data_IF_934449862159
#
_entry.id   IF_934449862159
#
_cell.length_a   1.000
_cell.length_b   1.000
_cell.length_c   1.000
_cell.angle_alpha   90.00
_cell.angle_beta   90.00
_cell.angle_gamma   90.00
#
_symmetry.space_group_name_H-M   'P 1'
#
loop_
_entity.id
_entity.type
_entity.pdbx_description
1 polymer ?
#
# COMPACT_ATOMS: atom_id res chain seq x y z
N UNK A 1 6.04 -21.87 -21.57
CA UNK A 1 5.38 -20.84 -21.86
C UNK A 1 5.97 -20.40 -23.44
N UNK A 2 4.97 -19.60 -24.10
CA UNK A 2 4.68 -19.84 -25.70
C UNK A 2 5.39 -18.66 -26.28
N UNK A 3 6.04 -18.05 -25.18
CA UNK A 3 6.86 -16.43 -26.46
C UNK A 3 6.46 -15.73 -26.53
N UNK A 4 4.71 -15.53 -26.46
CA UNK A 4 4.28 -14.41 -27.24
C UNK A 4 4.05 -12.95 -26.41
N UNK A 5 4.50 -12.20 -27.33
CA UNK A 5 4.35 -10.59 -26.94
C UNK A 5 2.85 -10.29 -26.54
N UNK A 6 2.68 -10.40 -24.87
CA UNK A 6 1.62 -9.72 -24.40
C UNK A 6 2.03 -8.46 -24.47
N UNK A 7 0.46 -7.86 -25.03
CA UNK A 7 1.07 -6.62 -24.94
C UNK A 7 0.46 -6.06 -23.37
N UNK A 8 1.62 -4.97 -22.95
CA UNK A 8 1.46 -4.42 -21.80
C UNK A 8 2.30 -2.70 -22.16
N UNK A 9 2.02 -2.50 -21.08
CA UNK A 9 2.23 -1.31 -20.59
C UNK A 9 3.44 -0.73 -19.41
N UNK A 10 4.46 -0.10 -19.66
CA UNK A 10 5.65 0.36 -18.85
C UNK A 10 5.65 1.39 -18.39
N UNK A 11 5.00 1.77 -16.98
CA UNK A 11 4.62 2.77 -16.34
C UNK A 11 5.92 3.14 -15.51
N UNK A 12 6.96 3.63 -15.60
CA UNK A 12 7.96 3.76 -14.66
C UNK A 12 7.30 4.57 -13.22
N UNK A 13 7.81 4.10 -12.40
CA UNK A 13 7.49 5.29 -11.23
C UNK A 13 8.90 5.45 -9.72
N UNK A 14 9.24 6.63 -10.03
CA UNK A 14 10.03 7.04 -8.68
C UNK A 14 9.55 6.91 -7.40
N UNK A 15 10.07 6.55 -6.28
CA UNK A 15 10.03 6.81 -4.81
C UNK A 15 8.95 8.34 -4.56
N UNK A 16 8.04 7.70 -3.99
CA UNK A 16 7.34 9.30 -3.80
C UNK A 16 5.97 9.02 -4.58
N UNK A 17 6.16 8.84 -6.12
CA UNK A 17 5.46 9.26 -7.27
C UNK A 17 3.95 8.08 -6.82
N UNK A 18 3.03 8.74 -7.28
CA UNK A 18 1.54 8.12 -7.03
C UNK A 18 0.94 7.61 -8.82
N UNK A 19 0.66 6.47 -9.33
CA UNK A 19 -0.14 6.20 -10.06
C UNK A 19 -1.50 5.89 -10.24
N UNK A 20 -2.20 6.29 -10.82
CA UNK A 20 -3.58 6.14 -11.12
C UNK A 20 -4.06 4.71 -11.76
N UNK A 21 -4.25 3.56 -10.88
CA UNK A 21 -4.50 2.56 -12.08
C UNK A 21 -6.06 2.65 -12.33
N UNK A 22 -6.84 3.15 -11.51
CA UNK A 22 -8.58 3.30 -11.55
C UNK A 22 -8.59 3.98 -11.10
N UNK A 23 -10.10 5.14 -11.34
CA UNK A 23 -11.06 6.35 -10.31
C UNK A 23 -11.16 5.64 -9.27
N UNK A 24 -10.57 4.28 -8.65
CA UNK A 24 -11.01 4.19 -7.06
C UNK A 24 -9.92 4.00 -6.48
N UNK A 25 -8.53 3.60 -7.08
CA UNK A 25 -7.52 2.72 -6.77
C UNK A 25 -6.37 3.16 -7.62
N UNK A 26 -5.64 3.74 -6.70
CA UNK A 26 -3.81 4.16 -7.16
C UNK A 26 -2.77 3.54 -6.32
N UNK A 27 -1.40 3.59 -6.73
CA UNK A 27 -0.50 3.01 -5.98
C UNK A 27 0.63 4.43 -6.09
N UNK A 28 1.39 4.35 -5.08
CA UNK A 28 2.65 5.02 -4.39
C UNK A 28 3.71 4.18 -4.31
N UNK A 29 4.60 4.35 -4.98
CA UNK A 29 5.91 3.68 -4.68
C UNK A 29 6.42 4.54 -3.11
N UNK A 30 7.17 3.68 -2.86
CA UNK A 30 8.00 4.03 -1.38
C UNK A 30 9.12 3.60 -0.91
N UNK A 31 10.01 4.43 -0.60
CA UNK A 31 11.59 3.67 -0.25
C UNK A 31 11.61 2.66 0.48
N UNK A 32 12.57 1.64 0.18
CA UNK A 32 12.64 0.39 0.94
C UNK A 32 14.49 0.34 1.09
N UNK A 33 15.09 0.09 2.29
CA UNK A 33 16.43 -0.24 2.42
C UNK A 33 17.15 -1.23 1.97
N UNK A 34 18.07 -1.30 0.65
CA UNK A 34 18.93 -1.95 0.36
C UNK A 34 20.31 -1.66 -0.10
N UNK A 35 20.94 -2.65 -0.16
CA UNK A 35 22.24 -2.53 -0.88
C UNK A 35 22.57 -1.45 -2.60
N UNK A 36 21.38 -2.07 -3.04
CA UNK A 36 20.77 -1.74 -4.51
C UNK A 36 20.16 -1.07 -4.73
N UNK A 37 19.52 0.14 -5.52
CA UNK A 37 18.13 1.00 -5.19
C UNK A 37 16.74 0.09 -5.39
N UNK A 38 15.91 0.36 -4.39
CA UNK A 38 15.01 -0.58 -4.29
C UNK A 38 13.49 0.40 -3.61
N UNK A 39 12.32 -0.13 -3.93
CA UNK A 39 10.63 0.34 -3.88
C UNK A 39 9.92 -0.73 -3.84
N UNK A 40 8.82 -0.13 -2.75
CA UNK A 40 7.94 -1.28 -2.14
C UNK A 40 7.08 -0.24 -2.92
N UNK A 41 5.86 -0.56 -2.51
CA UNK A 41 4.19 -0.33 -3.63
C UNK A 41 3.14 -0.29 -1.81
N UNK A 42 2.46 1.12 -1.95
CA UNK A 42 1.47 1.00 -1.27
C UNK A 42 -0.10 1.45 -2.55
N UNK A 43 -0.91 0.08 -1.98
CA UNK A 43 -2.08 0.67 -3.32
C UNK A 43 -3.00 1.13 -1.91
N UNK A 44 -3.92 2.29 -2.44
CA UNK A 44 -4.87 2.93 -1.50
C UNK A 44 -6.36 2.79 -2.76
N UNK A 45 -6.86 2.33 -1.63
CA UNK A 45 -8.64 2.80 -1.76
C UNK A 45 -8.79 4.53 -1.86
N UNK A 46 -9.29 4.96 -2.85
CA UNK A 46 -9.72 6.37 -3.29
C UNK A 46 -11.25 6.39 -2.96
N UNK A 47 -11.43 6.91 -2.49
CA UNK A 47 -13.06 7.22 -1.83
C UNK A 47 -13.33 8.84 -1.97
N UNK A 48 -13.96 9.16 -2.80
CA UNK A 48 -15.31 10.94 -2.75
C UNK A 48 -16.27 11.14 -1.44
N UNK A 49 -15.58 11.72 -0.33
CA UNK A 49 -16.61 11.87 0.88
C UNK A 49 -17.37 13.75 0.93
N UNK A 50 -18.12 13.80 1.08
CA UNK A 50 -18.87 14.91 1.22
C UNK A 50 -17.98 15.87 2.27
N UNK A 51 -17.68 17.06 1.98
CA UNK A 51 -16.74 18.18 2.85
C UNK A 51 -17.60 18.28 4.04
N UNK A 52 -17.12 18.62 5.20
CA UNK A 52 -17.72 18.54 6.74
C UNK A 52 -18.74 19.67 6.26
N UNK A 53 -18.34 20.76 5.86
CA UNK A 53 -19.19 22.12 5.15
C UNK A 53 -20.37 21.59 5.03
N UNK A 54 -20.77 20.52 4.43
CA UNK A 54 -21.90 20.22 3.95
C UNK A 54 -22.64 18.98 4.42
N UNK A 55 -22.30 18.80 5.11
CA UNK A 55 -23.02 17.89 6.19
C UNK A 55 -24.20 18.68 6.84
N UNK A 56 -25.37 17.63 6.47
CA UNK A 56 -26.49 18.26 6.95
C UNK A 56 -27.07 19.38 6.22
N UNK A 57 -26.89 19.66 5.28
CA UNK A 57 -27.39 20.14 4.08
C UNK A 57 -28.64 19.30 3.58
N UNK A 58 -29.90 19.89 2.66
CA UNK A 58 -30.26 19.17 2.13
C UNK A 58 -30.13 18.45 1.12
N UNK A 59 -30.41 17.77 0.32
CA UNK A 59 -29.66 16.95 -1.05
C UNK A 59 -30.12 18.25 -1.95
N UNK A 60 -30.89 19.07 -2.21
CA UNK A 60 -31.51 20.21 -3.18
C UNK A 60 -30.53 20.73 -3.51
N UNK A 61 -29.85 21.35 -2.15
CA UNK A 61 -28.76 22.76 -1.47
C UNK A 61 -27.68 21.73 -2.42
N UNK A 62 -27.30 20.61 -2.06
CA UNK A 62 -26.23 19.99 -2.21
C UNK A 62 -25.98 20.14 -3.78
N UNK A 63 -27.12 19.55 -4.41
CA UNK A 63 -27.17 18.54 -5.92
C UNK A 63 -27.10 20.64 -6.64
N UNK A 64 -27.66 21.78 -6.20
CA UNK A 64 -27.44 23.14 -6.59
C UNK A 64 -25.90 23.52 -6.45
N UNK A 65 -25.24 23.58 -5.32
CA UNK A 65 -23.82 23.83 -5.00
C UNK A 65 -22.79 22.74 -6.08
N UNK A 66 -23.29 21.48 -6.75
CA UNK A 66 -22.50 20.74 -7.70
C UNK A 66 -22.92 21.38 -8.87
N UNK A 67 -23.98 21.92 -9.27
CA UNK A 67 -23.76 22.57 -10.45
C UNK A 67 -23.89 23.87 -10.82
N UNK A 68 -23.68 24.82 -9.37
CA UNK A 68 -23.02 25.57 -9.17
C UNK A 68 -21.18 25.42 -10.06
N UNK A 69 -20.88 24.25 -9.72
CA UNK A 69 -19.39 24.24 -9.65
C UNK A 69 -18.64 23.95 -8.56
N UNK A 70 -19.00 24.38 -7.60
CA UNK A 70 -18.56 24.01 -6.33
C UNK A 70 -18.10 22.53 -6.15
N UNK A 71 -17.22 22.42 -5.74
CA UNK A 71 -16.44 20.79 -5.70
C UNK A 71 -17.06 20.74 -3.87
N UNK A 72 -18.03 19.76 -3.92
CA UNK A 72 -18.88 19.57 -2.74
C UNK A 72 -17.97 18.08 -2.04
N UNK A 73 -17.47 17.62 -2.28
CA UNK A 73 -16.01 16.03 -1.90
C UNK A 73 -14.84 16.31 -1.60
N UNK A 74 -14.01 16.11 -0.99
CA UNK A 74 -13.03 15.68 -0.43
C UNK A 74 -12.38 14.08 -1.13
N UNK A 75 -11.32 14.38 -1.84
CA UNK A 75 -10.36 13.12 -2.29
C UNK A 75 -10.13 12.26 -0.68
N UNK A 76 -10.53 10.84 -0.17
CA UNK A 76 -9.98 10.50 0.63
C UNK A 76 -9.49 9.19 0.36
N UNK A 77 -8.33 9.19 0.37
CA UNK A 77 -7.44 7.99 0.29
C UNK A 77 -7.09 6.69 1.46
N UNK A 78 -7.28 5.66 1.25
CA UNK A 78 -7.45 5.03 2.88
C UNK A 78 -6.03 3.55 2.04
N UNK A 79 -4.94 3.77 2.69
CA UNK A 79 -4.07 2.01 2.00
C UNK A 79 -4.90 0.78 2.71
N UNK A 80 -4.87 0.19 1.14
CA UNK A 80 -5.56 -0.70 1.25
C UNK A 80 -4.12 -2.05 1.27
N UNK A 81 -3.47 -2.20 0.83
CA UNK A 81 -2.14 -3.37 0.45
C UNK A 81 -0.90 -2.62 0.54
N UNK A 82 -0.18 -2.78 1.65
CA UNK A 82 1.56 -2.49 0.98
C UNK A 82 2.42 -3.99 0.61
N UNK A 83 3.31 -3.65 -0.52
CA UNK A 83 4.15 -4.65 -0.83
C UNK A 83 5.43 -4.04 -0.40
N UNK A 84 5.98 -4.72 0.16
CA UNK A 84 7.43 -4.30 0.69
C UNK A 84 8.90 -4.99 -0.15
N UNK A 85 8.42 -5.56 -0.90
CA UNK A 85 9.12 -6.57 -1.49
C UNK A 85 10.57 -7.70 -0.91
N UNK A 86 11.47 -8.03 -0.94
CA UNK A 86 11.93 -9.00 -0.34
C UNK A 86 13.10 -8.59 0.23
N UNK A 87 12.86 -7.84 1.07
CA UNK A 87 14.19 -7.26 2.04
C UNK A 87 13.48 -6.68 3.25
N UNK A 88 14.56 -6.65 4.34
CA UNK A 88 14.69 -6.05 5.47
C UNK A 88 13.80 -5.30 6.19
N UNK A 89 13.48 -5.50 7.57
CA UNK A 89 12.12 -4.49 8.70
C UNK A 89 12.88 -2.96 8.87
N UNK A 90 13.88 -2.40 7.61
CA UNK A 90 14.10 -1.06 7.96
C UNK A 90 13.15 -0.09 7.59
N UNK A 91 12.46 -0.50 6.84
CA UNK A 91 11.27 0.26 6.20
C UNK A 91 10.59 0.90 7.16
N UNK A 92 10.08 -0.17 8.36
CA UNK A 92 9.09 0.45 9.89
C UNK A 92 9.73 1.27 10.28
N UNK A 93 10.85 1.77 10.45
CA UNK A 93 11.65 3.07 11.06
C UNK A 93 11.50 4.00 10.48
N UNK A 94 11.22 4.57 8.89
CA UNK A 94 11.08 5.59 8.26
C UNK A 94 9.57 6.00 8.71
N UNK A 95 9.82 7.42 8.93
CA UNK A 95 8.44 8.12 9.21
C UNK A 95 7.78 8.42 8.00
N UNK A 96 8.50 8.31 6.94
CA UNK A 96 7.72 8.52 5.65
C UNK A 96 6.90 7.25 4.78
N UNK A 97 7.40 5.99 5.53
CA UNK A 97 6.28 5.14 5.04
C UNK A 97 5.45 4.09 6.21
N UNK A 98 4.81 5.95 7.03
CA UNK A 98 3.57 6.02 7.67
C UNK A 98 2.31 5.05 7.27
N UNK A 99 2.21 5.25 6.02
CA UNK A 99 1.24 4.38 5.08
C UNK A 99 1.32 3.10 5.34
N UNK A 100 2.50 2.86 4.92
CA UNK A 100 2.60 0.87 4.50
C UNK A 100 2.47 0.71 6.10
N UNK A 101 2.58 1.19 7.04
CA UNK A 101 1.83 0.61 8.77
C UNK A 101 0.53 0.31 9.10
N UNK A 102 -0.12 1.15 8.24
CA UNK A 102 -1.61 2.32 8.49
C UNK A 102 -2.21 0.91 7.20
N UNK A 103 -1.60 0.31 6.19
CA UNK A 103 -2.05 -0.53 5.37
C UNK A 103 -3.08 -1.84 6.02
N UNK A 104 -4.05 -1.89 5.58
CA UNK A 104 -4.98 -2.87 6.21
C UNK A 104 -4.45 -4.30 6.62
N UNK A 105 -3.97 -4.58 4.63
CA UNK A 105 -3.14 -5.38 4.43
C UNK A 105 -1.80 -5.07 4.41
N UNK A 106 -0.96 -6.12 4.68
CA UNK A 106 0.66 -6.08 4.14
C UNK A 106 0.61 -7.25 3.46
N UNK A 107 1.71 -7.54 2.40
CA UNK A 107 2.12 -8.38 2.12
C UNK A 107 3.78 -7.79 1.86
N UNK A 108 4.43 -9.19 2.60
CA UNK A 108 5.97 -9.03 2.86
C UNK A 108 6.30 -10.30 2.32
N UNK A 109 7.33 -9.64 1.43
CA UNK A 109 8.02 -10.73 0.73
C UNK A 109 9.48 -11.16 1.76
N UNK A 110 9.58 -11.98 2.46
CA UNK A 110 10.29 -12.78 3.25
C UNK A 110 11.53 -13.81 2.30
N UNK A 111 12.19 -12.81 1.83
CA UNK A 111 13.60 -14.17 1.63
C UNK A 111 14.50 -14.17 1.69
N UNK A 112 14.71 -15.72 2.11
CA UNK A 112 16.04 -15.74 2.46
C UNK A 112 17.13 -15.49 3.33
N UNK A 113 16.60 -15.01 4.75
CA UNK A 113 17.48 -15.24 5.64
C UNK A 113 16.63 -14.81 6.99
N UNK A 114 16.51 -15.68 7.90
CA UNK A 114 16.54 -16.30 9.42
C UNK A 114 15.11 -15.22 9.88
N UNK A 115 14.53 -16.32 10.83
CA UNK A 115 13.59 -16.06 12.14
C UNK A 115 13.54 -14.96 12.44
N UNK A 116 14.61 -14.00 11.94
CA UNK A 116 15.26 -12.64 12.48
C UNK A 116 13.79 -11.35 11.64
N UNK A 117 13.38 -11.90 10.20
CA UNK A 117 12.69 -10.54 9.95
C UNK A 117 10.96 -11.17 10.43
N UNK A 118 10.49 -12.28 10.23
CA UNK A 118 9.34 -12.44 11.09
C UNK A 118 9.36 -12.20 12.55
N UNK A 119 10.19 -12.35 13.31
CA UNK A 119 10.34 -12.12 15.44
C UNK A 119 10.64 -10.66 14.84
N UNK A 120 11.56 -9.46 14.13
CA UNK A 120 11.25 -8.31 14.46
C UNK A 120 9.45 -7.51 13.76
N UNK A 121 9.52 -8.43 12.63
CA UNK A 121 8.28 -7.32 12.35
C UNK A 121 7.19 -7.73 13.43
N UNK A 122 7.03 -9.43 14.31
CA UNK A 122 6.54 -9.36 15.40
C UNK A 122 6.60 -8.69 16.70
N UNK A 123 7.69 -8.13 17.09
CA UNK A 123 8.50 -7.27 18.03
C UNK A 123 8.08 -5.74 17.70
N UNK A 124 7.26 -5.65 16.41
CA UNK A 124 7.09 -4.27 16.09
C UNK A 124 5.28 -4.82 15.89
N UNK A 125 4.96 -5.52 16.37
CA UNK A 125 3.30 -5.73 16.05
C UNK A 125 3.04 -4.32 16.93
N UNK A 126 3.03 -3.81 17.90
CA UNK A 126 2.66 -2.64 18.19
C UNK A 126 2.43 -1.20 17.38
N UNK A 127 3.56 -1.72 16.43
CA UNK A 127 3.66 -0.41 15.65
C UNK A 127 2.50 -0.98 13.80
N UNK A 128 1.62 -1.78 14.09
CA UNK A 128 1.43 -2.40 12.53
C UNK A 128 0.06 -2.06 13.13
N UNK A 129 -0.98 -1.24 12.59
CA UNK A 129 -2.10 -1.22 12.33
C UNK A 129 -3.05 -1.98 11.49
N UNK A 130 -2.23 -3.09 10.94
CA UNK A 130 -2.43 -3.79 9.81
C UNK A 130 -3.49 -5.05 10.37
N UNK A 131 -4.55 -5.76 9.67
CA UNK A 131 -5.67 -6.81 10.14
C UNK A 131 -4.75 -8.21 9.85
N UNK A 132 -4.04 -7.79 8.95
CA UNK A 132 -3.25 -9.54 8.36
C UNK A 132 -2.17 -9.05 7.94
N UNK A 133 -1.02 -9.75 7.55
CA UNK A 133 -0.01 -9.68 7.20
C UNK A 133 0.63 -11.09 6.42
N UNK A 134 0.48 -11.21 5.51
CA UNK A 134 0.95 -12.13 4.01
C UNK A 134 2.73 -12.52 4.47
N UNK A 135 3.02 -13.40 4.79
CA UNK A 135 4.57 -13.18 4.43
C UNK A 135 4.53 -14.49 3.18
N UNK A 136 4.94 -13.91 1.90
CA UNK A 136 5.39 -14.66 0.88
C UNK A 136 6.98 -15.18 0.71
N UNK A 137 7.53 -15.54 -0.08
CA UNK A 137 9.19 -15.62 -0.70
C UNK A 137 9.51 -16.81 0.22
N UNK A 138 9.02 -17.72 1.02
CA UNK A 138 10.21 -18.20 1.69
C UNK A 138 10.59 -19.00 0.67
N UNK A 139 12.14 -18.97 1.58
CA UNK A 139 13.21 -20.34 0.78
C UNK A 139 12.64 -21.78 0.83
N UNK A 140 13.54 -22.65 -0.41
CA UNK A 140 12.64 -23.88 -0.02
C UNK A 140 13.49 -25.03 0.85
N UNK A 141 14.42 -23.98 1.48
CA UNK A 141 15.22 -25.08 2.74
C UNK A 141 14.42 -25.12 3.93
N UNK A 142 13.20 -24.37 3.70
CA UNK A 142 12.12 -24.63 5.20
C UNK A 142 11.11 -25.23 4.98
N UNK A 143 11.29 -26.45 5.01
CA UNK A 143 10.10 -27.31 5.24
C UNK A 143 8.83 -27.56 6.45
N UNK A 144 7.81 -28.08 5.94
CA UNK A 144 6.70 -28.04 7.30
C UNK A 144 6.63 -28.75 8.13
N UNK A 145 7.87 -29.57 8.19
CA UNK A 145 7.74 -30.81 9.01
C UNK A 145 8.16 -30.44 10.50
N UNK A 146 7.08 -30.47 11.39
CA UNK A 146 7.53 -30.35 13.00
C UNK A 146 7.68 -31.46 13.23
N UNK A 147 9.00 -31.16 13.80
CA UNK A 147 9.27 -32.60 14.89
C UNK A 147 9.04 -32.18 15.77
#
# INVERSE_FOLDING_TARGET
MDQSELKHNLVPLEVGEEYQLRRDLKVRAFRTYHVIPSQGYVIYSVKQKLKQEFIGLPGSEIKQLKLSGVEITNTVSTPEIAFTGDRTSDFILDPDNADVLGAKNSCCGVFTMKFILATQIASQSDKLGNKAILLIHFSARYTTEVG
#
